data_IF_317417979997
#
_entry.id   IF_317417979997
#
_cell.length_a   1.000
_cell.length_b   1.000
_cell.length_c   1.000
_cell.angle_alpha   90.00
_cell.angle_beta   90.00
_cell.angle_gamma   90.00
#
_symmetry.space_group_name_H-M   'P 1'
#
loop_
_entity.id
_entity.type
_entity.pdbx_description
1 polymer ?
#
# COMPACT_ATOMS: atom_id res chain seq x y z
N UNK A 1 41.87 22.58 -17.67
CA UNK A 1 40.76 21.73 -17.57
C UNK A 1 40.44 21.56 -15.61
N UNK A 2 41.43 22.00 -14.57
CA UNK A 2 41.38 22.10 -13.66
C UNK A 2 40.05 23.23 -13.14
N UNK A 3 40.84 24.46 -13.72
CA UNK A 3 40.06 25.76 -13.35
C UNK A 3 38.10 25.69 -14.06
N UNK A 4 37.84 25.11 -14.79
CA UNK A 4 36.13 24.76 -15.43
C UNK A 4 35.83 23.83 -14.90
N UNK A 5 36.65 22.68 -13.87
CA UNK A 5 35.83 21.48 -13.39
C UNK A 5 35.37 22.18 -11.50
N UNK A 6 36.39 23.31 -11.41
CA UNK A 6 35.74 23.72 -10.23
C UNK A 6 34.84 25.06 -10.55
N UNK A 7 34.83 25.45 -11.35
CA UNK A 7 33.50 26.60 -12.11
C UNK A 7 32.39 26.00 -11.66
N UNK A 8 32.18 23.98 -12.59
CA UNK A 8 31.16 23.52 -13.05
C UNK A 8 30.73 23.14 -11.82
N UNK A 9 31.38 22.55 -10.30
CA UNK A 9 31.22 21.93 -9.44
C UNK A 9 30.77 23.20 -8.52
N UNK A 10 30.86 24.60 -8.72
CA UNK A 10 30.95 25.61 -7.83
C UNK A 10 29.44 26.05 -8.33
N UNK A 11 28.96 26.47 -9.93
CA UNK A 11 27.66 26.29 -10.28
C UNK A 11 26.75 25.32 -10.10
N UNK A 12 27.11 23.56 -9.78
CA UNK A 12 26.19 22.89 -9.34
C UNK A 12 25.88 23.06 -8.35
N UNK A 13 26.73 23.71 -6.98
CA UNK A 13 26.39 24.14 -5.33
C UNK A 13 25.90 25.14 -5.07
N UNK A 14 25.44 26.13 -6.05
CA UNK A 14 24.68 27.30 -6.06
C UNK A 14 23.32 27.23 -6.31
N UNK A 15 23.30 25.98 -7.52
CA UNK A 15 21.76 25.64 -7.90
C UNK A 15 21.21 24.98 -6.61
N UNK A 16 21.81 23.78 -6.29
CA UNK A 16 21.31 23.10 -4.99
C UNK A 16 20.89 23.64 -4.05
N UNK A 17 21.17 25.21 -3.51
CA UNK A 17 20.44 25.89 -2.57
C UNK A 17 19.60 26.78 -3.05
N UNK A 18 19.78 27.27 -4.06
CA UNK A 18 18.26 28.12 -4.40
C UNK A 18 16.62 27.47 -4.51
N UNK A 19 17.32 26.08 -4.96
CA UNK A 19 15.82 25.46 -5.16
C UNK A 19 14.99 25.11 -4.42
N UNK A 20 15.39 25.33 -2.65
CA UNK A 20 14.58 25.16 -1.26
C UNK A 20 14.25 26.58 -0.77
N UNK A 21 14.41 27.69 -1.39
CA UNK A 21 14.01 28.87 -0.85
C UNK A 21 12.45 28.87 -0.50
N UNK A 22 12.09 28.43 -1.45
CA UNK A 22 10.33 28.66 -1.31
C UNK A 22 9.51 27.65 -0.24
N UNK A 23 10.21 26.33 0.16
CA UNK A 23 10.04 25.78 1.33
C UNK A 23 10.41 26.03 2.35
N UNK A 24 11.89 26.49 2.39
CA UNK A 24 12.53 27.18 3.63
C UNK A 24 10.96 28.43 4.29
N UNK A 25 10.68 29.39 3.11
CA UNK A 25 10.08 29.81 3.72
C UNK A 25 8.59 30.03 3.86
N UNK A 26 7.91 28.98 3.52
CA UNK A 26 6.54 28.52 3.53
C UNK A 26 6.41 27.57 4.70
N UNK A 27 7.59 26.75 5.23
CA UNK A 27 7.30 26.07 6.41
C UNK A 27 8.39 26.80 7.66
N UNK A 28 8.94 27.93 7.73
CA UNK A 28 9.89 28.79 8.29
C UNK A 28 10.77 27.82 9.15
N UNK A 29 11.90 27.06 8.21
CA UNK A 29 12.35 26.74 8.03
C UNK A 29 13.58 27.30 9.40
N UNK A 30 14.38 26.76 10.28
CA UNK A 30 15.31 27.38 11.34
C UNK A 30 16.86 27.34 10.87
N UNK A 31 17.09 27.07 9.63
CA UNK A 31 18.39 26.45 9.42
C UNK A 31 18.88 25.43 9.89
N UNK A 32 18.74 24.67 10.80
CA UNK A 32 19.39 23.52 11.59
C UNK A 32 18.85 22.36 11.41
N UNK A 33 17.23 22.17 11.82
CA UNK A 33 16.47 21.33 12.15
C UNK A 33 15.99 20.36 10.65
N UNK A 34 16.40 19.13 10.80
CA UNK A 34 16.26 18.32 9.06
C UNK A 34 14.56 18.48 8.43
N UNK A 35 15.17 18.89 7.93
CA UNK A 35 14.03 19.04 7.26
C UNK A 35 12.44 17.94 8.22
N UNK A 36 12.69 16.52 7.51
CA UNK A 36 11.89 15.40 7.93
C UNK A 36 11.20 15.33 9.43
N UNK A 37 11.68 16.18 10.02
CA UNK A 37 11.18 16.76 11.58
C UNK A 37 10.33 17.38 11.17
N UNK A 38 9.65 18.03 10.43
CA UNK A 38 8.41 18.61 9.88
C UNK A 38 7.53 17.92 9.38
N UNK A 39 7.51 16.54 9.02
CA UNK A 39 6.57 15.77 8.45
C UNK A 39 6.40 15.37 9.26
N UNK A 40 4.58 15.01 8.79
CA UNK A 40 4.05 14.18 9.67
C UNK A 40 3.78 12.36 8.63
N UNK A 41 4.03 11.34 9.36
CA UNK A 41 4.38 10.30 9.51
C UNK A 41 2.96 9.34 9.50
N UNK A 42 1.27 9.62 9.23
CA UNK A 42 0.29 9.44 8.99
C UNK A 42 -0.09 9.24 7.70
N UNK A 43 -1.05 8.23 7.70
CA UNK A 43 -2.12 7.81 5.99
C UNK A 43 -2.52 9.60 5.92
N UNK A 44 -3.29 10.06 6.75
CA UNK A 44 -3.46 11.36 6.08
C UNK A 44 -2.42 12.61 5.69
N UNK A 45 -1.21 12.43 5.59
CA UNK A 45 -0.33 13.15 5.52
C UNK A 45 1.02 13.00 4.63
N UNK A 46 0.60 11.48 3.68
CA UNK A 46 1.43 10.70 3.05
C UNK A 46 0.29 10.37 2.11
N UNK A 47 1.18 9.78 0.58
CA UNK A 47 0.60 8.67 -0.19
C UNK A 47 -0.13 7.85 0.18
N UNK A 48 -1.35 7.40 -1.08
CA UNK A 48 -1.96 6.72 -0.15
C UNK A 48 -1.45 4.80 -0.41
N UNK A 49 -0.55 4.96 -0.70
CA UNK A 49 0.68 3.69 -0.77
C UNK A 49 2.17 3.66 0.62
N UNK A 50 2.04 4.47 0.79
CA UNK A 50 3.10 5.11 1.77
C UNK A 50 3.40 3.78 3.18
N UNK A 51 1.96 3.89 3.24
CA UNK A 51 2.11 3.29 4.69
C UNK A 51 0.90 1.97 4.38
N UNK A 52 1.09 0.95 3.73
CA UNK A 52 -0.28 0.14 3.55
C UNK A 52 -0.23 -0.37 4.81
N UNK A 53 -2.16 -1.06 4.82
CA UNK A 53 -2.16 -1.83 5.82
C UNK A 53 -2.36 -3.22 4.82
N UNK A 54 -1.17 -4.30 5.89
CA UNK A 54 -1.41 -5.80 5.08
C UNK A 54 -2.73 -6.19 5.29
N UNK A 55 -3.11 -7.59 4.65
CA UNK A 55 -4.05 -8.09 4.76
C UNK A 55 -3.93 -9.79 4.68
N UNK A 56 -4.14 -10.94 4.71
CA UNK A 56 -4.07 -12.01 4.08
C UNK A 56 -4.74 -12.06 2.80
N UNK A 57 -4.20 -12.53 1.97
CA UNK A 57 -4.57 -12.29 0.41
C UNK A 57 -4.96 -14.51 0.60
N UNK A 58 -6.37 -14.68 0.36
CA UNK A 58 -6.60 -16.21 -0.05
C UNK A 58 -6.23 -16.40 -1.22
N UNK A 59 -5.87 -17.29 -1.87
CA UNK A 59 -5.80 -17.70 -3.26
C UNK A 59 -6.54 -19.50 -2.83
N UNK A 60 -7.33 -19.24 -3.54
CA UNK A 60 -7.80 -21.13 -3.71
C UNK A 60 -7.34 -21.72 -4.59
N UNK A 61 -6.88 -21.28 -5.43
CA UNK A 61 -6.33 -21.51 -6.90
C UNK A 61 -4.67 -22.05 -7.24
N UNK A 62 -4.31 -21.63 -5.91
CA UNK A 62 -2.44 -21.78 -6.51
C UNK A 62 -2.13 -20.51 -6.39
N UNK A 63 -0.97 -20.47 -7.43
CA UNK A 63 0.09 -19.40 -7.64
C UNK A 63 0.18 -18.64 -8.81
N UNK A 64 0.13 -16.87 -8.14
CA UNK A 64 -0.56 -16.33 -9.39
C UNK A 64 0.61 -15.45 -9.57
N UNK A 65 0.17 -14.16 -10.76
CA UNK A 65 0.63 -13.25 -10.89
C UNK A 65 -0.50 -12.09 -11.58
N UNK A 66 -0.39 -10.79 -10.31
CA UNK A 66 -1.31 -10.24 -11.31
C UNK A 66 -0.84 -8.76 -11.18
N UNK A 67 -1.43 -7.78 -11.88
CA UNK A 67 -1.00 -6.66 -12.52
C UNK A 67 -2.33 -5.29 -12.11
N UNK A 68 -2.31 -4.54 -11.69
CA UNK A 68 -3.29 -4.05 -11.27
C UNK A 68 -3.16 -2.45 -11.33
N UNK A 69 -3.64 -1.22 -11.88
CA UNK A 69 -3.72 0.13 -11.72
C UNK A 69 -4.89 0.69 -10.38
N UNK A 70 -4.29 1.74 -9.98
CA UNK A 70 -4.80 2.28 -8.89
C UNK A 70 -5.20 3.87 -9.52
N UNK A 71 -6.65 4.40 -9.64
CA UNK A 71 -6.60 5.44 -10.41
C UNK A 71 -7.38 6.20 -9.05
N UNK A 72 -6.69 7.54 -8.48
CA UNK A 72 -7.77 8.39 -7.93
C UNK A 72 -8.41 8.76 -8.63
N UNK A 73 -9.84 8.99 -7.56
CA UNK A 73 -10.63 10.13 -7.69
C UNK A 73 -10.91 11.54 -6.76
N UNK A 74 -10.11 11.81 -6.01
CA UNK A 74 -9.54 12.68 -5.76
C UNK A 74 -8.73 13.97 -6.32
N UNK A 75 -9.76 15.39 -6.77
CA UNK A 75 -9.25 16.20 -7.51
C UNK A 75 -7.51 16.58 -7.03
N UNK A 76 -7.67 17.11 -5.69
CA UNK A 76 -6.26 17.58 -5.06
C UNK A 76 -5.18 16.83 -5.12
N UNK A 77 -5.42 15.37 -5.58
CA UNK A 77 -4.86 14.12 -4.82
C UNK A 77 -4.59 13.42 -5.95
N UNK A 78 -4.63 13.88 -7.27
CA UNK A 78 -4.63 12.76 -8.12
C UNK A 78 -2.97 11.74 -9.01
N UNK A 79 -3.89 10.49 -8.43
CA UNK A 79 -2.73 9.75 -9.08
C UNK A 79 -3.06 8.21 -9.78
N UNK A 80 -2.05 7.98 -10.43
CA UNK A 80 -2.00 6.60 -11.34
C UNK A 80 -0.85 5.58 -10.40
N UNK A 81 -1.13 4.29 -10.13
CA UNK A 81 0.15 3.43 -9.44
C UNK A 81 -0.67 2.51 -10.37
N UNK A 82 0.78 1.72 -10.75
CA UNK A 82 0.56 0.27 -11.49
C UNK A 82 1.70 -0.42 -10.09
N UNK A 83 0.86 -1.55 -9.84
CA UNK A 83 1.21 -2.39 -8.90
C UNK A 83 1.29 -3.71 -9.54
N UNK A 84 2.43 -4.67 -9.41
CA UNK A 84 2.42 -6.19 -9.71
C UNK A 84 2.79 -7.17 -8.53
N UNK A 85 1.91 -7.74 -8.35
CA UNK A 85 2.24 -9.08 -7.24
C UNK A 85 2.16 -10.05 -7.77
N UNK A 86 2.83 -11.16 -7.57
CA UNK A 86 3.32 -12.45 -7.50
C UNK A 86 3.25 -13.26 -6.18
N UNK A 87 2.05 -13.95 -6.30
CA UNK A 87 1.70 -15.20 -5.29
C UNK A 87 2.32 -16.43 -4.88
N UNK A 88 2.77 -16.81 -4.62
CA UNK A 88 3.16 -18.13 -4.34
C UNK A 88 2.47 -18.96 -3.68
N UNK A 89 1.60 -20.23 -3.49
CA UNK A 89 1.31 -20.65 -2.89
C UNK A 89 1.75 -22.75 -2.91
N UNK A 90 2.30 -23.02 -1.23
CA UNK A 90 3.01 -24.06 -1.40
C UNK A 90 1.75 -24.57 -0.27
N UNK A 91 0.51 -24.65 -0.48
CA UNK A 91 -0.25 -25.29 0.94
C UNK A 91 -0.29 -24.65 2.10
N UNK A 92 0.88 -25.18 3.15
CA UNK A 92 0.91 -24.81 4.56
C UNK A 92 1.88 -23.21 4.50
N UNK A 93 2.27 -22.78 3.51
CA UNK A 93 3.09 -21.44 3.39
C UNK A 93 2.86 -20.67 1.97
N UNK A 94 2.40 -19.90 2.25
CA UNK A 94 2.37 -18.32 0.77
C UNK A 94 3.45 -17.47 1.32
N UNK A 95 4.10 -17.20 0.19
CA UNK A 95 4.64 -15.77 -0.02
C UNK A 95 4.05 -14.97 -1.41
N UNK A 96 4.05 -13.81 -0.89
CA UNK A 96 3.09 -12.86 -1.68
C UNK A 96 4.03 -11.32 -1.98
N UNK A 97 4.35 -11.26 -3.00
CA UNK A 97 5.38 -10.31 -3.17
C UNK A 97 4.35 -9.11 -3.98
N UNK A 98 4.48 -7.64 -4.02
CA UNK A 98 3.77 -7.01 -4.56
C UNK A 98 4.95 -6.06 -4.27
N UNK A 99 5.15 -5.24 -5.83
CA UNK A 99 5.83 -4.14 -6.20
C UNK A 99 4.58 -3.11 -6.57
N UNK A 100 4.97 -1.76 -5.91
CA UNK A 100 4.41 -0.60 -6.41
C UNK A 100 5.43 0.06 -7.78
N UNK A 101 5.04 -0.34 -8.67
CA UNK A 101 5.86 -0.50 -9.55
C UNK A 101 6.41 1.24 -10.15
N UNK A 102 5.12 1.49 -10.41
CA UNK A 102 5.09 2.78 -11.17
C UNK A 102 3.67 3.87 -10.59
N UNK A 103 4.21 5.34 -10.15
CA UNK A 103 3.22 5.94 -9.49
C UNK A 103 3.16 7.25 -10.21
N UNK A 104 2.39 7.49 -11.47
CA UNK A 104 2.28 9.26 -11.25
C UNK A 104 1.49 9.91 -10.71
N UNK A 105 1.85 10.89 -9.99
CA UNK A 105 1.16 11.91 -9.31
C UNK A 105 0.61 12.97 -9.00
N UNK A 106 -0.27 13.92 -8.95
CA UNK A 106 -0.18 15.59 -9.28
C UNK A 106 -1.19 16.07 -8.36
N UNK A 107 -0.52 16.42 -6.94
CA UNK A 107 -0.95 17.11 -5.95
C UNK A 107 -1.06 18.66 -5.84
N UNK A 108 -2.20 19.31 -5.45
CA UNK A 108 -2.24 21.18 -5.46
C UNK A 108 -1.18 21.46 -4.24
N UNK A 109 -1.06 22.75 -4.51
CA UNK A 109 0.04 23.65 -4.10
C UNK A 109 -0.07 23.23 -2.46
N UNK A 110 -1.49 23.15 -1.92
CA UNK A 110 -2.10 23.05 -0.32
C UNK A 110 -1.59 21.65 0.20
N UNK A 111 -2.16 20.56 -1.12
CA UNK A 111 -1.83 19.40 -0.34
C UNK A 111 -0.55 18.87 -0.19
N UNK A 112 0.20 20.19 -1.34
CA UNK A 112 2.13 19.60 -1.41
C UNK A 112 2.62 20.10 -0.15
N UNK A 113 2.11 21.20 0.12
CA UNK A 113 2.77 22.03 1.29
C UNK A 113 1.78 21.42 2.83
N UNK A 114 0.83 21.22 2.85
CA UNK A 114 0.62 20.30 4.16
C UNK A 114 0.89 18.95 4.59
N UNK A 115 1.85 18.32 3.75
CA UNK A 115 2.52 16.92 3.25
C UNK A 115 4.46 17.51 3.56
N UNK A 116 4.09 18.81 3.67
CA UNK A 116 5.88 18.89 3.56
C UNK A 116 6.80 18.29 2.44
N UNK A 117 6.14 18.28 1.80
CA UNK A 117 6.76 17.73 0.46
C UNK A 117 8.10 18.68 -0.33
N UNK A 118 9.01 17.94 -0.38
CA UNK A 118 10.25 18.93 -1.30
C UNK A 118 10.30 19.18 -2.50
N UNK A 119 8.96 18.68 -3.52
CA UNK A 119 8.64 18.73 -4.84
C UNK A 119 8.13 19.90 -5.07
N UNK A 120 8.76 20.58 -5.67
CA UNK A 120 8.14 22.23 -5.93
C UNK A 120 6.89 22.05 -7.00
N UNK A 121 6.91 21.65 -7.91
CA UNK A 121 6.08 21.05 -9.21
C UNK A 121 4.74 20.36 -8.58
N UNK A 122 4.91 19.69 -7.34
CA UNK A 122 4.07 18.81 -6.95
C UNK A 122 3.33 17.34 -7.44
N UNK A 123 4.07 17.49 -8.51
CA UNK A 123 3.89 16.50 -9.80
C UNK A 123 5.13 15.80 -10.09
N UNK A 124 4.65 14.01 -10.26
CA UNK A 124 5.72 13.44 -10.98
C UNK A 124 5.63 12.40 -11.02
N UNK A 125 6.56 11.08 -11.69
CA UNK A 125 6.55 9.62 -11.62
C UNK A 125 7.89 9.09 -10.71
N UNK A 126 7.62 8.07 -9.86
CA UNK A 126 8.00 7.43 -8.75
C UNK A 126 7.88 5.78 -9.06
N UNK A 127 8.65 5.59 -8.61
CA UNK A 127 8.43 3.63 -8.20
C UNK A 127 8.69 3.71 -6.73
N UNK A 128 7.83 2.91 -6.16
CA UNK A 128 7.44 2.55 -4.71
C UNK A 128 8.01 1.29 -4.14
N UNK A 129 7.44 0.85 -3.01
CA UNK A 129 8.47 0.18 -2.18
C UNK A 129 7.79 -1.45 -2.89
N UNK A 130 8.54 -2.11 -2.17
CA UNK A 130 8.49 -4.08 -2.66
C UNK A 130 7.91 -4.11 -0.78
N UNK A 131 6.56 -4.88 -1.28
CA UNK A 131 6.33 -5.34 0.49
C UNK A 131 6.05 -7.00 0.15
N UNK A 132 6.70 -7.68 1.12
CA UNK A 132 6.58 -8.95 0.98
C UNK A 132 5.77 -9.80 2.44
N UNK A 133 5.26 -10.44 1.97
CA UNK A 133 4.01 -11.46 2.67
C UNK A 133 4.33 -12.58 2.94
N UNK A 134 4.86 -13.26 4.34
CA UNK A 134 4.86 -14.85 4.38
C UNK A 134 4.21 -15.27 5.05
N UNK A 135 3.24 -15.92 5.21
CA UNK A 135 2.14 -16.50 5.80
C UNK A 135 2.30 -18.00 6.08
N UNK A 136 2.33 -18.49 7.56
CA UNK A 136 1.93 -19.42 7.68
C UNK A 136 0.86 -20.37 8.53
N UNK A 137 -0.09 -21.14 7.56
CA UNK A 137 -1.11 -21.87 8.17
C UNK A 137 -0.76 -22.69 9.35
N UNK A 138 -1.71 -22.33 10.55
CA UNK A 138 -1.21 -23.11 11.60
C UNK A 138 -2.17 -24.40 12.22
N UNK A 139 -3.45 -24.04 11.59
CA UNK A 139 -4.39 -25.26 11.67
C UNK A 139 -5.27 -24.96 10.55
N UNK A 140 -6.13 -25.57 10.29
CA UNK A 140 -7.38 -26.29 9.79
C UNK A 140 -8.11 -27.43 10.20
N UNK A 141 -9.35 -26.75 10.37
CA UNK A 141 -10.71 -27.94 10.59
C UNK A 141 -11.77 -27.53 10.26
N UNK A 142 -12.35 -28.42 9.92
CA UNK A 142 -13.77 -28.20 9.00
C UNK A 142 -13.28 -27.21 8.07
N UNK A 143 -14.46 -26.11 8.11
CA UNK A 143 -14.20 -24.74 6.99
C UNK A 143 -13.50 -23.72 7.75
N UNK A 144 -12.96 -24.12 8.54
CA UNK A 144 -11.67 -23.16 9.50
C UNK A 144 -10.73 -23.17 9.10
N UNK A 145 -9.94 -22.13 9.02
CA UNK A 145 -8.39 -22.18 9.11
C UNK A 145 -7.66 -20.48 9.83
N UNK A 146 -6.62 -21.07 10.54
CA UNK A 146 -5.95 -20.01 11.26
C UNK A 146 -4.73 -20.01 10.62
N UNK A 147 -4.05 -18.86 10.12
CA UNK A 147 -3.48 -18.19 9.71
C UNK A 147 -2.10 -17.71 10.64
N UNK A 148 -0.57 -17.53 10.66
CA UNK A 148 -0.36 -16.37 11.24
C UNK A 148 0.80 -16.21 9.98
N UNK A 149 0.72 -14.24 9.64
CA UNK A 149 1.51 -13.67 8.62
C UNK A 149 2.59 -12.48 8.93
N UNK A 150 3.66 -12.82 8.75
CA UNK A 150 4.59 -11.23 8.72
C UNK A 150 4.74 -10.81 7.66
N UNK A 151 4.64 -9.57 7.70
CA UNK A 151 4.63 -8.69 6.74
C UNK A 151 5.89 -7.26 6.87
N UNK A 152 6.75 -7.28 5.91
CA UNK A 152 7.16 -6.12 5.72
C UNK A 152 7.32 -5.11 4.57
N UNK A 153 7.69 -3.75 4.36
CA UNK A 153 7.80 -3.34 3.70
C UNK A 153 9.37 -2.39 3.55
N UNK A 154 9.63 -2.57 2.40
CA UNK A 154 11.46 -2.27 2.07
C UNK A 154 11.35 -0.60 2.17
N UNK A 155 12.28 -0.06 2.31
CA UNK A 155 12.29 1.86 2.36
C UNK A 155 13.54 2.09 0.75
N UNK A 156 12.46 1.35 -0.11
CA UNK A 156 12.45 2.12 -1.78
C UNK A 156 12.51 3.34 -1.90
N UNK A 157 11.00 3.35 -1.80
CA UNK A 157 10.14 4.69 -2.03
C UNK A 157 10.78 6.10 -1.49
N UNK A 158 10.73 6.56 -2.38
CA UNK A 158 11.76 8.23 -2.05
C UNK A 158 10.28 9.15 -1.03
N UNK A 159 11.02 9.52 -0.02
CA UNK A 159 10.30 10.43 0.92
C UNK A 159 10.22 11.68 0.64
N UNK A 160 10.93 12.24 -0.26
CA UNK A 160 11.07 13.86 -0.58
C UNK A 160 9.60 14.35 -1.16
N UNK A 161 8.53 13.69 -1.74
CA UNK A 161 7.46 13.80 -2.65
C UNK A 161 6.49 13.65 -1.46
N UNK A 162 6.62 13.18 -0.38
CA UNK A 162 5.42 12.78 0.33
C UNK A 162 4.74 11.52 -0.08
N UNK A 163 5.25 10.79 -0.69
CA UNK A 163 4.13 10.53 -1.82
C UNK A 163 4.43 8.61 -1.48
N UNK A 164 5.87 8.48 -0.43
CA UNK A 164 6.23 7.04 -0.07
C UNK A 164 7.05 7.72 1.03
N UNK A 165 7.44 6.49 1.74
CA UNK A 165 8.32 6.73 2.70
C UNK A 165 9.66 5.94 2.62
N UNK A 166 10.63 6.47 2.87
CA UNK A 166 12.00 6.09 2.60
C UNK A 166 12.28 5.24 3.87
N UNK A 167 11.34 4.69 4.32
CA UNK A 167 11.80 4.08 6.32
C UNK A 167 10.52 2.19 5.57
N UNK A 168 11.51 1.45 6.20
CA UNK A 168 11.19 0.31 6.50
C UNK A 168 9.83 -0.05 7.42
N UNK A 169 9.19 -1.24 7.35
CA UNK A 169 7.60 -1.33 8.18
C UNK A 169 8.17 -2.81 7.98
N UNK A 170 7.44 -3.34 9.17
CA UNK A 170 6.61 -4.68 9.33
C UNK A 170 5.44 -4.45 10.22
N UNK A 171 4.98 -5.99 9.88
CA UNK A 171 3.51 -6.64 10.66
C UNK A 171 3.61 -7.71 10.83
N UNK A 172 3.03 -8.10 11.90
CA UNK A 172 2.59 -9.55 12.00
C UNK A 172 1.09 -10.26 12.52
N UNK A 173 0.69 -10.17 11.95
CA UNK A 173 -0.91 -10.89 12.36
C UNK A 173 -1.39 -11.83 12.23
N UNK A 174 -2.66 -12.52 12.65
CA UNK A 174 -3.22 -13.77 12.56
C UNK A 174 -4.49 -13.57 12.04
N UNK A 175 -4.86 -14.52 11.22
CA UNK A 175 -5.91 -13.96 10.23
C UNK A 175 -6.86 -15.46 10.51
N UNK A 176 -7.88 -15.56 10.95
CA UNK A 176 -9.35 -16.65 10.84
C UNK A 176 -9.72 -16.50 9.65
N UNK A 177 -9.89 -17.30 8.94
CA UNK A 177 -10.69 -17.72 7.46
C UNK A 177 -11.69 -18.75 8.16
N UNK A 178 -13.00 -18.36 7.56
CA UNK A 178 -14.29 -19.15 7.46
C UNK A 178 -15.01 -19.54 7.02
N UNK A 179 -15.12 -20.44 5.78
CA UNK A 179 -16.31 -20.77 5.04
C UNK A 179 -17.67 -20.87 5.87
N UNK A 180 -19.06 -20.48 5.13
CA UNK A 180 -20.16 -20.84 5.44
C UNK A 180 -21.06 -21.91 4.75
N UNK A 181 -22.23 -22.27 5.12
CA UNK A 181 -22.96 -22.91 4.07
C UNK A 181 -23.40 -22.02 3.14
N UNK A 182 -23.88 -22.41 1.93
CA UNK A 182 -24.04 -21.74 0.58
C UNK A 182 -25.39 -20.68 1.04
N UNK A 183 -25.47 -19.62 0.44
CA UNK A 183 -26.98 -18.57 0.33
C UNK A 183 -27.42 -18.74 -0.66
N UNK A 184 -28.22 -19.80 -1.19
CA UNK A 184 -28.61 -19.95 -2.17
C UNK A 184 -27.26 -20.63 -3.11
N UNK A 185 -26.82 -19.70 -4.08
CA UNK A 185 -25.90 -20.09 -5.57
C UNK A 185 -24.51 -19.58 -4.93
N UNK A 186 -24.39 -18.76 -3.42
CA UNK A 186 -22.89 -17.88 -3.27
C UNK A 186 -22.84 -18.84 -1.98
N UNK A 187 -21.63 -19.27 -2.31
CA UNK A 187 -20.51 -19.48 -1.22
C UNK A 187 -19.74 -18.46 -0.51
N UNK A 188 -20.21 -17.91 0.87
CA UNK A 188 -19.86 -17.38 1.69
C UNK A 188 -18.61 -17.32 2.03
N UNK A 189 -17.33 -16.41 2.51
CA UNK A 189 -16.01 -16.67 3.07
C UNK A 189 -15.74 -15.58 4.01
N UNK A 190 -15.50 -15.93 4.94
CA UNK A 190 -15.46 -14.50 5.99
C UNK A 190 -13.70 -14.92 6.68
N UNK A 191 -12.89 -13.46 6.34
CA UNK A 191 -11.34 -13.40 6.81
C UNK A 191 -11.36 -12.24 7.45
N UNK A 192 -11.06 -12.64 9.26
CA UNK A 192 -10.58 -11.49 10.21
C UNK A 192 -9.37 -11.53 10.51
N UNK A 193 -8.29 -10.43 10.28
CA UNK A 193 -7.00 -10.31 10.57
C UNK A 193 -7.22 -9.36 11.77
N UNK A 194 -5.99 -9.78 12.89
CA UNK A 194 -5.80 -8.94 14.24
C UNK A 194 -4.20 -9.08 14.29
N UNK A 195 -3.72 -7.58 14.53
CA UNK A 195 -2.35 -8.29 14.53
C UNK A 195 -1.52 -6.93 15.10
N UNK A 196 -0.29 -6.95 14.71
CA UNK A 196 0.23 -5.21 15.08
C UNK A 196 1.40 -4.97 13.90
N UNK A 197 1.15 -3.52 13.58
CA UNK A 197 2.35 -2.81 12.62
C UNK A 197 2.91 -2.43 13.05
N UNK A 198 4.09 -2.15 12.29
CA UNK A 198 5.21 -0.72 13.01
C UNK A 198 5.93 -0.47 11.66
N UNK A 199 5.85 0.92 11.62
CA UNK A 199 7.07 1.38 10.29
C UNK A 199 7.76 2.77 11.60
N UNK A 200 9.03 2.78 10.90
CA UNK A 200 9.70 3.44 10.97
C UNK A 200 10.03 5.38 10.52
N UNK A 201 9.92 6.18 11.79
CA UNK A 201 9.86 7.64 11.02
C UNK A 201 11.34 8.46 11.19
N UNK A 202 11.59 9.03 10.87
CA UNK A 202 12.36 10.35 10.91
C UNK A 202 12.55 10.88 12.22
N UNK A 203 11.94 10.67 13.08
CA UNK A 203 11.56 11.62 14.38
C UNK A 203 12.54 11.53 15.57
N UNK A 204 13.51 12.24 16.12
CA UNK A 204 14.23 11.94 17.33
C UNK A 204 13.30 11.41 18.31
N UNK A 205 12.44 11.76 18.65
CA UNK A 205 11.39 11.37 19.65
C UNK A 205 10.92 10.30 19.50
N UNK A 206 10.44 10.23 18.28
CA UNK A 206 9.64 8.85 18.12
C UNK A 206 10.27 8.25 16.72
N UNK A 207 11.40 7.26 16.70
CA UNK A 207 11.83 6.90 16.03
C UNK A 207 10.91 5.81 14.95
N UNK A 208 9.89 5.62 15.98
CA UNK A 208 9.06 4.19 15.31
C UNK A 208 7.97 4.55 15.59
N UNK A 209 6.57 4.36 14.89
CA UNK A 209 5.60 4.43 14.72
C UNK A 209 5.03 3.00 15.30
N UNK A 210 3.81 2.79 15.90
CA UNK A 210 3.56 1.24 15.92
C UNK A 210 1.85 1.44 16.53
N UNK A 211 1.22 0.32 15.94
CA UNK A 211 -0.32 0.24 16.51
C UNK A 211 -0.98 -0.89 15.89
N UNK A 212 -2.60 -1.31 16.86
CA UNK A 212 -3.04 -2.56 16.19
C UNK A 212 -3.65 -2.18 14.88
N UNK A 213 -3.37 -3.43 14.13
CA UNK A 213 -4.09 -3.69 13.25
C UNK A 213 -5.03 -4.62 12.62
N UNK A 214 -6.57 -4.19 12.48
CA UNK A 214 -7.56 -5.06 11.84
C UNK A 214 -8.09 -4.62 10.95
N UNK A 215 -8.76 -6.08 10.44
CA UNK A 215 -9.42 -6.37 9.21
C UNK A 215 -10.31 -7.32 9.35
N UNK A 216 -11.51 -6.84 8.34
CA UNK A 216 -12.86 -7.82 8.06
C UNK A 216 -13.41 -7.88 6.63
N UNK A 217 -13.39 -9.11 6.13
CA UNK A 217 -13.58 -9.46 4.43
C UNK A 217 -14.32 -10.06 4.18
N UNK A 218 -15.69 -9.85 3.54
CA UNK A 218 -16.71 -11.02 3.07
C UNK A 218 -16.19 -11.06 1.81
N UNK A 219 -16.37 -11.91 1.36
CA UNK A 219 -16.01 -12.84 -0.18
C UNK A 219 -17.23 -13.14 -0.24
N UNK A 220 -17.86 -13.15 -1.37
CA UNK A 220 -19.02 -13.92 -1.70
C UNK A 220 -18.62 -14.48 -3.36
N UNK A 221 -18.62 -16.20 -3.36
CA UNK A 221 -18.62 -16.73 -4.63
C UNK A 221 -19.51 -17.33 -5.09
N UNK A 222 -19.70 -17.49 -6.90
CA UNK A 222 -20.67 -18.03 -7.43
C UNK A 222 -19.98 -18.07 -9.08
N UNK A 223 -20.03 -19.73 -9.10
CA UNK A 223 -19.46 -20.16 -10.88
C UNK A 223 -17.90 -19.45 -11.02
N UNK A 224 -17.80 -18.50 -11.58
CA UNK A 224 -17.00 -17.30 -12.08
C UNK A 224 -16.66 -15.89 -11.38
N UNK A 225 -18.00 -15.95 -10.95
CA UNK A 225 -18.55 -14.41 -10.08
C UNK A 225 -17.49 -14.15 -8.58
N UNK A 226 -16.59 -13.04 -8.41
CA UNK A 226 -16.14 -13.51 -6.78
C UNK A 226 -16.87 -11.51 -6.22
N UNK A 227 -17.29 -11.19 -5.23
CA UNK A 227 -17.90 -10.33 -4.91
C UNK A 227 -16.99 -9.86 -3.64
N UNK A 228 -16.38 -9.03 -2.80
CA UNK A 228 -15.65 -8.44 -1.72
C UNK A 228 -16.21 -7.40 -1.06
N UNK A 229 -16.38 -7.41 0.07
CA UNK A 229 -16.33 -6.22 1.38
C UNK A 229 -15.30 -6.02 1.95
N UNK A 230 -14.32 -5.42 1.97
CA UNK A 230 -13.27 -5.40 3.30
C UNK A 230 -13.28 -3.98 3.89
N UNK A 231 -13.22 -4.12 5.11
CA UNK A 231 -12.95 -3.11 6.12
C UNK A 231 -11.59 -3.48 6.75
N UNK A 232 -10.39 -2.46 6.20
CA UNK A 232 -9.15 -2.45 7.19
C UNK A 232 -8.78 -1.17 8.02
N UNK A 233 -7.61 -1.37 9.03
CA UNK A 233 -8.10 -0.57 9.96
C UNK A 233 -6.59 -0.41 10.67
N UNK A 234 -6.33 0.43 11.17
CA UNK A 234 -5.06 0.73 11.94
C UNK A 234 -4.73 1.86 12.48
N UNK A 235 -4.47 1.44 13.70
CA UNK A 235 -4.20 2.61 15.09
C UNK A 235 -3.22 2.75 15.17
N UNK A 236 -2.85 4.12 14.57
CA UNK A 236 -1.79 4.80 14.71
C UNK A 236 -1.74 5.76 15.98
N UNK A 237 -0.47 5.41 16.99
CA UNK A 237 -0.28 5.87 18.13
C UNK A 237 0.64 7.21 18.08
N UNK A 238 0.76 7.70 16.77
CA UNK A 238 2.07 8.68 16.22
C UNK A 238 1.05 9.95 16.64
N UNK A 239 1.13 10.27 18.20
CA UNK A 239 0.96 11.47 19.24
C UNK A 239 -0.60 12.41 18.76
N UNK A 240 -1.15 12.22 17.33
CA UNK A 240 -2.31 12.64 17.05
C UNK A 240 -3.40 11.69 17.49
N UNK A 241 -3.31 10.55 17.54
CA UNK A 241 -4.28 9.46 17.95
C UNK A 241 -4.74 8.94 16.84
N UNK A 242 -4.29 8.92 15.34
CA UNK A 242 -5.28 8.89 13.91
C UNK A 242 -5.24 7.16 14.09
N UNK A 243 -6.63 7.05 13.45
CA UNK A 243 -7.08 5.43 13.12
C UNK A 243 -7.67 5.59 11.70
N UNK A 244 -6.55 5.09 10.70
CA UNK A 244 -7.32 5.01 9.39
C UNK A 244 -7.84 3.51 9.79
N UNK A 245 -8.78 4.48 8.40
CA UNK A 245 -10.35 3.01 8.39
C UNK A 245 -10.65 3.34 6.44
N UNK A 246 -10.82 2.14 6.26
CA UNK A 246 -10.73 2.75 4.74
C UNK A 246 -11.59 1.18 4.32
N UNK A 247 -12.73 1.81 3.53
CA UNK A 247 -14.14 0.16 3.06
C UNK A 247 -13.39 0.10 1.23
N UNK A 248 -13.29 -1.05 1.39
CA UNK A 248 -13.41 -1.42 -0.42
C UNK A 248 -14.04 -2.51 -1.11
N UNK A 249 -14.54 -2.21 -2.17
CA UNK A 249 -15.36 -3.34 -2.27
C UNK A 249 -14.46 -3.70 -3.66
N UNK A 250 -14.90 -5.03 -4.36
CA UNK A 250 -14.47 -5.49 -5.21
C UNK A 250 -15.35 -6.81 -6.24
N UNK A 251 -15.30 -6.52 -7.18
CA UNK A 251 -16.05 -6.92 -8.17
C UNK A 251 -14.98 -8.30 -8.90
N UNK A 252 -14.67 -9.47 -9.10
CA UNK A 252 -13.89 -10.13 -10.20
C UNK A 252 -14.84 -11.45 -10.86
N UNK A 253 -14.21 -11.36 -12.46
CA UNK A 253 -14.92 -12.29 -13.36
C UNK A 253 -13.51 -13.11 -13.67
N UNK A 254 -13.58 -14.53 -13.56
CA UNK A 254 -12.69 -15.53 -14.03
C UNK A 254 -13.38 -16.08 -15.48
N UNK A 255 -11.89 -16.07 -16.13
CA UNK A 255 -12.29 -16.48 -17.61
C UNK A 255 -11.17 -17.97 -18.08
N UNK A 256 -11.36 -18.04 -18.88
CA UNK A 256 -10.51 -19.52 -19.36
C UNK A 256 -9.81 -18.84 -20.87
N UNK A 257 -8.27 -18.92 -21.23
CA UNK A 257 -7.66 -18.58 -22.17
C UNK A 257 -7.07 -20.02 -22.58
N UNK A 258 -8.11 -20.61 -23.33
CA UNK A 258 -7.37 -21.44 -24.61
C UNK A 258 -7.65 -23.19 -22.98
N UNK A 259 -7.04 -23.89 -23.43
CA UNK A 259 -7.39 -24.98 -22.40
C UNK A 259 -6.95 -24.99 -21.39
N UNK A 260 -6.12 -24.58 -20.90
CA UNK A 260 -5.27 -24.80 -19.50
C UNK A 260 -4.76 -23.39 -18.87
N UNK A 261 -5.34 -22.44 -19.52
CA UNK A 261 -5.04 -20.91 -18.82
C UNK A 261 -5.66 -20.47 -18.34
N UNK A 262 -5.99 -20.14 -17.12
CA UNK A 262 -6.50 -19.56 -15.92
C UNK A 262 -6.76 -17.98 -15.72
N UNK A 263 -7.52 -16.93 -16.22
CA UNK A 263 -7.62 -15.65 -15.86
C UNK A 263 -8.77 -15.20 -14.89
N UNK A 264 -8.56 -14.27 -14.37
CA UNK A 264 -9.11 -13.45 -13.53
C UNK A 264 -9.12 -12.13 -13.52
N UNK A 265 -9.85 -11.00 -14.27
CA UNK A 265 -10.45 -9.51 -14.12
C UNK A 265 -10.45 -9.04 -12.80
N UNK A 266 -10.83 -7.84 -12.33
CA UNK A 266 -10.94 -7.58 -11.36
C UNK A 266 -11.47 -5.52 -11.56
N UNK A 267 -12.41 -5.45 -10.21
CA UNK A 267 -12.58 -3.95 -10.49
C UNK A 267 -12.49 -3.80 -8.98
N UNK A 268 -12.07 -2.50 -8.32
CA UNK A 268 -12.67 -2.54 -6.64
C UNK A 268 -12.41 -1.20 -7.03
N UNK A 269 -13.53 -0.59 -5.89
CA UNK A 269 -13.12 0.70 -5.01
C UNK A 269 -12.90 0.95 -3.66
N UNK A 270 -11.97 1.57 -3.55
CA UNK A 270 -11.85 2.45 -2.17
C UNK A 270 -12.05 3.17 -1.82
N UNK A 271 -12.55 3.59 -0.47
CA UNK A 271 -12.91 4.82 0.24
C UNK A 271 -12.19 5.38 1.74
N UNK A 272 -11.50 5.72 2.15
CA UNK A 272 -11.45 6.00 2.87
C UNK A 272 -12.17 6.56 3.86
N UNK A 273 -12.81 6.04 5.01
CA UNK A 273 -13.47 6.57 6.20
C UNK A 273 -13.55 7.37 7.03
N UNK A 274 -11.97 7.59 7.54
CA UNK A 274 -11.02 8.04 8.65
C UNK A 274 -9.87 8.46 9.01
N UNK A 275 -9.63 9.68 9.14
CA UNK A 275 -7.80 9.51 8.72
C UNK A 275 -7.24 8.58 7.69
N UNK A 276 -7.62 9.39 6.72
CA UNK A 276 -7.34 8.20 5.17
C UNK A 276 -8.02 8.95 4.46
N UNK A 277 -7.70 9.72 3.31
CA UNK A 277 -8.14 10.91 2.67
C UNK A 277 -8.38 10.50 1.34
N UNK A 278 -7.89 9.22 1.19
CA UNK A 278 -8.05 8.75 -0.50
C UNK A 278 -9.53 7.78 -0.69
N UNK A 279 -8.84 7.90 -2.02
CA UNK A 279 -10.89 7.34 -2.84
C UNK A 279 -9.71 7.10 -3.93
N UNK A 280 -10.12 5.78 -4.91
CA UNK A 280 -9.79 5.15 -5.98
C UNK A 280 -10.27 3.89 -6.29
N UNK A 281 -10.62 4.02 -7.59
CA UNK A 281 -10.65 2.93 -7.92
C UNK A 281 -9.62 1.88 -8.77
N UNK A 282 -9.45 0.38 -8.57
CA UNK A 282 -8.50 -0.31 -9.19
C UNK A 282 -9.04 -1.25 -10.33
N UNK A 283 -8.39 -1.39 -10.88
CA UNK A 283 -8.18 -2.72 -12.25
C UNK A 283 -7.54 -2.71 -12.40
N UNK A 284 -7.68 -4.69 -12.72
CA UNK A 284 -6.44 -5.63 -12.66
C UNK A 284 -6.87 -6.40 -13.51
N UNK A 285 -5.77 -7.66 -13.70
CA UNK A 285 -5.63 -9.07 -14.08
C UNK A 285 -4.95 -10.09 -13.52
N UNK A 286 -5.64 -11.02 -13.16
CA UNK A 286 -4.78 -11.84 -12.40
C UNK A 286 -4.42 -13.43 -13.55
N UNK A 287 -3.13 -13.50 -13.34
CA UNK A 287 -3.23 -14.98 -13.83
C UNK A 287 -2.33 -16.25 -12.94
N UNK A 288 -3.16 -17.49 -13.94
CA UNK A 288 -2.64 -18.26 -12.61
C UNK A 288 -1.46 -19.09 -13.20
N UNK A 289 -0.30 -19.51 -12.87
CA UNK A 289 0.86 -19.71 -13.28
C UNK A 289 0.78 -21.65 -13.01
N UNK A 290 -0.02 -21.82 -12.32
CA UNK A 290 0.00 -23.37 -11.86
C UNK A 290 -1.47 -23.56 -11.61
N UNK A 291 -2.25 -24.39 -12.76
CA UNK A 291 -3.27 -24.65 -12.80
C UNK A 291 -3.11 -26.04 -12.27
N UNK A 292 -3.26 -26.48 -11.09
CA UNK A 292 -3.22 -28.04 -10.25
C UNK A 292 -4.76 -28.83 -10.85
N UNK A 293 -4.95 -29.39 -11.76
CA UNK A 293 -5.86 -30.84 -12.66
C UNK A 293 -5.77 -31.20 -11.20
#
# INVERSE_FOLDING_TARGET
MRRVLLLFLLLNWLSANAQMDWWNQIHNWDGATPWTQYMNYSHAYLGPNAIPIPTLQRSNMGSYFKSSSQMSLVEDDSFVTLHNELHWDRGHTQIHITHQSIEYYRMSEEVRDLRISRDEDGEGVLAGDVLIDISTRLWTKHEQSLWFTFHTKTAAGPLPQARFTDAPGYAFFFSHQKSFDSWGNWEPYLTTDAGFQVYQTHWVDYPQNDGFLGNIKLQLHKDKTYLSAQLRTFTGYFLDGDWPRLLELQWSQSFTFGPAQLGRAHVGWTRGLNDYPFSFLTVGMTYWLDVHK
#
